data_IF_881129461299
#
_entry.id   IF_881129461299
#
_cell.length_a   1.000
_cell.length_b   1.000
_cell.length_c   1.000
_cell.angle_alpha   90.00
_cell.angle_beta   90.00
_cell.angle_gamma   90.00
#
_symmetry.space_group_name_H-M   'P 1'
#
loop_
_entity.id
_entity.type
_entity.pdbx_description
1 polymer ?
#
# COMPACT_ATOMS: atom_id res chain seq x y z
N UNK A 1 8.42 -16.91 7.18
CA UNK A 1 7.28 -16.53 6.08
C UNK A 1 7.70 -15.52 5.83
N UNK A 2 8.66 -15.28 4.81
CA UNK A 2 9.52 -14.32 4.15
C UNK A 2 8.29 -13.31 3.29
N UNK A 3 8.58 -12.01 2.75
CA UNK A 3 7.68 -11.87 2.56
C UNK A 3 6.96 -12.10 0.80
N UNK A 4 8.22 -12.17 0.13
CA UNK A 4 7.49 -12.72 -1.55
C UNK A 4 6.26 -14.46 -1.03
N UNK A 5 6.87 -15.15 -0.35
CA UNK A 5 6.01 -16.57 0.45
C UNK A 5 4.57 -15.26 0.50
N UNK A 6 4.44 -14.45 1.29
CA UNK A 6 3.16 -13.80 1.59
C UNK A 6 2.32 -13.36 0.54
N UNK A 7 3.23 -12.50 -0.27
CA UNK A 7 2.53 -12.17 -1.77
C UNK A 7 1.85 -13.53 -2.47
N UNK A 8 2.28 -14.45 -2.69
CA UNK A 8 2.27 -15.73 -3.34
C UNK A 8 0.80 -16.38 -2.92
N UNK A 9 0.67 -16.20 -1.15
CA UNK A 9 -0.58 -16.67 -0.61
C UNK A 9 -1.50 -15.68 -1.08
N UNK A 10 -1.17 -14.08 -0.54
CA UNK A 10 -2.61 -13.22 -1.32
C UNK A 10 -2.88 -13.26 -2.81
N UNK A 11 -2.12 -13.77 -3.83
CA UNK A 11 -2.25 -14.06 -5.12
C UNK A 11 -3.12 -15.46 -5.41
N UNK A 12 -2.84 -16.46 -4.35
CA UNK A 12 -3.16 -17.62 -4.71
C UNK A 12 -5.01 -17.15 -3.93
N UNK A 13 -4.95 -17.25 -2.74
CA UNK A 13 -6.14 -16.34 -2.23
C UNK A 13 -7.41 -15.49 -2.99
N UNK A 14 -6.21 -14.68 -3.79
CA UNK A 14 -7.33 -13.73 -4.86
C UNK A 14 -7.41 -14.15 -5.85
N UNK A 15 -6.87 -15.48 -6.91
CA UNK A 15 -7.30 -16.53 -7.53
C UNK A 15 -8.27 -16.91 -7.01
N UNK A 16 -8.44 -17.67 -6.09
CA UNK A 16 -9.77 -18.69 -5.54
C UNK A 16 -11.07 -17.56 -5.57
N UNK A 17 -10.87 -16.59 -4.66
CA UNK A 17 -11.84 -15.86 -4.83
C UNK A 17 -12.15 -15.18 -6.21
N UNK A 18 -11.92 -15.21 -7.01
CA UNK A 18 -12.39 -15.29 -8.70
C UNK A 18 -12.88 -16.21 -9.09
N UNK A 19 -12.23 -17.29 -8.92
CA UNK A 19 -12.52 -18.65 -9.51
C UNK A 19 -14.05 -18.92 -8.90
N UNK A 20 -14.43 -19.13 -7.55
CA UNK A 20 -15.75 -19.25 -6.62
C UNK A 20 -16.45 -17.88 -7.54
N UNK A 21 -16.64 -16.92 -7.48
CA UNK A 21 -17.96 -16.05 -8.37
C UNK A 21 -17.80 -16.48 -10.08
N UNK A 22 -16.99 -17.47 -10.13
CA UNK A 22 -16.89 -17.77 -11.84
C UNK A 22 -16.47 -17.07 -12.88
N UNK A 23 -15.50 -16.21 -12.26
CA UNK A 23 -15.05 -14.99 -13.30
C UNK A 23 -13.73 -15.62 -13.97
N UNK A 24 -13.62 -15.51 -15.47
CA UNK A 24 -12.49 -15.73 -15.83
C UNK A 24 -11.53 -14.53 -15.64
N UNK A 25 -10.08 -14.60 -16.15
CA UNK A 25 -9.50 -12.71 -15.26
C UNK A 25 -10.18 -11.83 -16.45
N UNK A 26 -10.15 -12.01 -17.16
CA UNK A 26 -10.27 -10.98 -18.16
C UNK A 26 -11.77 -10.66 -17.82
N UNK A 27 -12.88 -11.55 -17.87
CA UNK A 27 -14.03 -11.17 -16.93
C UNK A 27 -13.87 -10.38 -15.91
N UNK A 28 -13.13 -10.16 -15.14
CA UNK A 28 -12.92 -9.55 -13.67
C UNK A 28 -12.05 -8.47 -13.98
N UNK A 29 -11.45 -8.26 -15.03
CA UNK A 29 -10.71 -6.87 -15.57
C UNK A 29 -11.81 -5.84 -15.90
N UNK A 30 -12.38 -6.56 -16.93
CA UNK A 30 -13.69 -6.10 -18.00
C UNK A 30 -14.47 -5.32 -16.80
N UNK A 31 -15.29 -5.79 -15.75
CA UNK A 31 -15.69 -5.65 -14.66
C UNK A 31 -15.20 -4.42 -13.77
N UNK A 32 -14.27 -5.02 -13.31
CA UNK A 32 -13.25 -4.13 -12.04
C UNK A 32 -12.94 -2.47 -12.56
N UNK A 33 -13.03 -2.68 -14.38
CA UNK A 33 -11.85 -1.73 -14.65
C UNK A 33 -10.30 -1.58 -14.28
N UNK A 34 -10.17 -2.28 -13.67
CA UNK A 34 -8.30 -2.89 -14.06
C UNK A 34 -7.94 -3.80 -14.83
N UNK A 35 -6.63 -3.39 -15.41
CA UNK A 35 -6.15 -4.45 -15.85
C UNK A 35 -5.66 -5.84 -15.91
N UNK A 36 -5.92 -6.44 -17.03
CA UNK A 36 -5.63 -7.66 -16.54
C UNK A 36 -4.24 -8.17 -16.40
N UNK A 37 -3.31 -7.45 -16.58
CA UNK A 37 -1.82 -7.53 -15.82
C UNK A 37 -2.11 -7.64 -14.28
N UNK A 38 -2.68 -6.53 -13.77
CA UNK A 38 -2.69 -6.33 -12.83
C UNK A 38 -3.37 -7.50 -12.22
N UNK A 39 -4.14 -8.05 -12.61
CA UNK A 39 -4.94 -9.27 -11.92
C UNK A 39 -3.46 -10.17 -12.17
N UNK A 40 -3.14 -10.54 -13.14
CA UNK A 40 -2.26 -11.72 -13.48
C UNK A 40 -1.04 -11.45 -12.25
N UNK A 41 -0.56 -9.85 -11.56
CA UNK A 41 0.71 -9.85 -11.13
C UNK A 41 -0.03 -10.13 -9.73
N UNK A 42 -1.11 -9.39 -9.42
CA UNK A 42 -1.27 -9.63 -8.37
C UNK A 42 -1.68 -11.32 -7.39
N UNK A 43 -2.02 -11.72 -8.62
CA UNK A 43 -2.66 -13.06 -8.71
C UNK A 43 -1.52 -14.40 -8.86
N UNK A 44 -0.25 -13.72 -9.07
CA UNK A 44 0.75 -14.74 -9.09
C UNK A 44 1.51 -14.44 -8.01
N UNK A 45 1.51 -13.43 -7.01
CA UNK A 45 2.20 -12.51 -6.36
C UNK A 45 3.93 -12.58 -7.15
N UNK A 46 4.24 -12.78 -8.49
CA UNK A 46 5.03 -12.71 -8.81
C UNK A 46 5.27 -11.61 -10.21
N UNK A 47 6.46 -10.92 -10.45
CA UNK A 47 6.90 -9.69 -10.73
C UNK A 47 6.56 -9.35 -11.93
N UNK A 48 6.41 -8.22 -12.89
CA UNK A 48 6.96 -7.51 -13.81
C UNK A 48 7.96 -7.06 -13.88
N UNK A 49 9.19 -7.65 -14.27
CA UNK A 49 10.42 -6.72 -14.53
C UNK A 49 10.50 -5.82 -14.88
N UNK A 50 10.57 -4.73 -13.96
CA UNK A 50 11.41 -3.64 -14.98
C UNK A 50 12.64 -3.22 -15.07
N UNK A 51 13.22 -2.95 -15.86
CA UNK A 51 14.48 -2.96 -16.55
C UNK A 51 15.70 -2.90 -15.60
N UNK A 52 16.44 -3.87 -15.88
CA UNK A 52 17.90 -4.46 -15.32
C UNK A 52 17.44 -5.36 -14.00
N UNK A 53 16.44 -5.93 -13.90
CA UNK A 53 16.18 -7.30 -13.31
C UNK A 53 16.05 -7.27 -11.42
N UNK A 54 15.68 -5.77 -11.45
CA UNK A 54 15.53 -5.89 -10.25
C UNK A 54 13.90 -5.93 -9.78
N UNK A 55 13.42 -7.18 -8.84
CA UNK A 55 12.59 -8.12 -8.34
C UNK A 55 12.04 -6.30 -6.76
N UNK A 56 10.43 -6.16 -7.10
CA UNK A 56 9.88 -5.42 -6.34
C UNK A 56 8.19 -5.93 -6.05
N UNK A 57 7.64 -6.17 -4.85
CA UNK A 57 6.40 -6.89 -5.01
C UNK A 57 5.41 -5.53 -5.52
N UNK A 58 3.94 -5.92 -5.93
CA UNK A 58 2.84 -6.10 -5.89
C UNK A 58 2.89 -4.73 -4.98
N UNK A 59 2.42 -3.39 -5.77
CA UNK A 59 1.92 -2.17 -4.51
C UNK A 59 0.51 -1.44 -5.25
N UNK A 60 -0.47 -2.80 -5.22
CA UNK A 60 -1.46 -2.03 -5.71
C UNK A 60 -2.08 -0.92 -4.65
N UNK A 61 -2.90 0.33 -5.40
CA UNK A 61 -3.24 1.39 -4.78
C UNK A 61 -4.62 0.64 -4.34
N UNK A 62 -4.69 1.18 -2.82
CA UNK A 62 -6.21 1.03 -2.38
C UNK A 62 -7.58 1.24 -3.08
N UNK A 63 -7.32 2.56 -4.29
CA UNK A 63 -8.68 2.13 -4.83
C UNK A 63 -8.26 0.94 -5.94
N UNK A 64 -7.68 0.44 -6.49
CA UNK A 64 -7.22 -1.17 -7.57
C UNK A 64 -8.05 -2.03 -6.49
N UNK A 65 -7.42 -2.12 -5.26
CA UNK A 65 -8.15 -3.13 -4.40
C UNK A 65 -9.58 -2.69 -3.70
N UNK A 66 -10.15 -1.65 -4.01
CA UNK A 66 -11.70 -1.71 -3.80
C UNK A 66 -12.57 -2.20 -5.12
N UNK A 67 -11.80 -1.49 -5.89
CA UNK A 67 -12.60 -1.73 -7.39
C UNK A 67 -12.59 -4.04 -7.51
N UNK A 68 -11.51 -4.76 -7.41
CA UNK A 68 -11.14 -5.80 -7.30
C UNK A 68 -12.06 -6.36 -6.37
N UNK A 69 -12.41 -5.78 -4.60
CA UNK A 69 -13.39 -5.89 -3.78
C UNK A 69 -14.70 -6.31 -4.51
N UNK A 70 -15.09 -5.17 -4.93
CA UNK A 70 -16.50 -5.04 -5.45
C UNK A 70 -16.82 -6.05 -6.44
N UNK A 71 -15.91 -6.48 -7.28
CA UNK A 71 -16.43 -7.40 -8.56
C UNK A 71 -16.39 -8.96 -7.80
N UNK A 72 -15.45 -9.22 -6.67
CA UNK A 72 -15.24 -10.52 -5.84
C UNK A 72 -16.73 -10.98 -5.04
N UNK A 73 -17.73 -9.55 -4.85
CA UNK A 73 -18.66 -9.71 -3.70
C UNK A 73 -17.82 -9.70 -2.38
N UNK A 74 -16.72 -8.60 -2.37
CA UNK A 74 -15.81 -9.07 -0.80
C UNK A 74 -15.97 -7.85 -0.34
N UNK A 75 -15.79 -8.03 1.11
CA UNK A 75 -15.83 -6.23 1.80
C UNK A 75 -14.37 -6.26 1.38
N UNK A 76 -14.72 -4.64 1.10
CA UNK A 76 -13.12 -3.93 1.07
C UNK A 76 -12.20 -4.03 1.40
N UNK A 77 -12.53 -4.14 3.05
CA UNK A 77 -11.52 -3.97 4.23
C UNK A 77 -10.82 -5.73 4.92
N UNK A 78 -10.89 -6.74 3.78
CA UNK A 78 -10.67 -8.51 3.53
C UNK A 78 -9.32 -8.04 2.79
N UNK A 79 -9.85 -7.52 1.73
CA UNK A 79 -8.60 -7.03 0.72
C UNK A 79 -7.45 -6.38 1.45
N UNK A 80 -7.91 -4.91 2.03
CA UNK A 80 -6.88 -4.29 1.79
C UNK A 80 -6.37 -4.45 3.89
N UNK A 81 -6.62 -5.50 4.24
CA UNK A 81 -6.34 -6.05 5.62
C UNK A 81 -5.34 -7.11 5.69
N UNK A 82 -5.53 -8.02 4.50
CA UNK A 82 -5.18 -8.76 4.06
C UNK A 82 -3.60 -8.14 3.06
N UNK A 83 -3.56 -7.47 2.29
CA UNK A 83 -2.28 -6.24 1.74
C UNK A 83 -1.44 -5.45 2.57
N UNK A 84 -2.82 -4.87 3.85
CA UNK A 84 -2.00 -4.26 4.85
C UNK A 84 -1.17 -5.10 5.93
N UNK A 85 -1.95 -5.56 5.79
CA UNK A 85 -0.89 -6.93 7.10
C UNK A 85 0.72 -7.22 6.26
N UNK A 86 0.45 -7.62 4.61
CA UNK A 86 1.80 -7.65 4.27
C UNK A 86 2.26 -6.39 4.55
N UNK A 87 2.03 -5.13 3.61
CA UNK A 87 2.48 -3.48 3.72
C UNK A 87 2.81 -3.56 5.01
N UNK A 88 2.60 -3.11 6.30
CA UNK A 88 3.02 -2.72 7.53
C UNK A 88 4.21 -3.66 8.24
N UNK A 89 4.16 -4.90 7.75
CA UNK A 89 5.29 -5.57 8.28
C UNK A 89 6.60 -5.29 7.69
N UNK A 90 6.51 -4.74 6.22
CA UNK A 90 7.78 -3.91 5.14
C UNK A 90 8.04 -3.02 5.38
N UNK A 91 7.13 -1.48 6.33
CA UNK A 91 7.29 -0.66 6.67
C UNK A 91 7.46 -0.52 8.04
N UNK A 92 9.00 -1.07 8.40
CA UNK A 92 10.07 -0.20 8.94
C UNK A 92 11.28 -0.15 8.03
N UNK A 93 11.36 0.46 7.28
CA UNK A 93 12.01 1.48 6.65
C UNK A 93 11.31 1.77 5.08
N UNK A 94 11.48 3.50 5.42
CA UNK A 94 11.23 4.75 4.34
C UNK A 94 9.21 4.74 4.33
N UNK A 95 9.33 5.69 4.95
CA UNK A 95 7.90 6.59 4.86
C UNK A 95 7.78 7.60 3.89
N UNK A 96 7.22 7.46 2.39
CA UNK A 96 6.58 8.20 1.75
C UNK A 96 5.27 8.98 2.35
N UNK A 97 5.53 9.88 3.31
CA UNK A 97 4.03 10.48 3.90
C UNK A 97 3.85 11.55 2.58
N UNK A 98 2.45 11.36 2.09
CA UNK A 98 2.18 12.25 1.07
C UNK A 98 0.72 13.00 1.83
N UNK A 99 0.32 13.23 2.09
CA UNK A 99 -0.86 14.41 2.63
C UNK A 99 -1.29 14.16 3.98
N UNK A 100 -0.43 14.84 5.04
CA UNK A 100 -0.58 15.18 6.01
C UNK A 100 0.62 15.57 6.96
N UNK A 101 0.88 17.06 6.12
CA UNK A 101 2.35 17.74 6.52
C UNK A 101 2.31 18.49 7.98
N UNK A 102 1.04 19.14 8.30
CA UNK A 102 0.69 19.50 9.86
C UNK A 102 0.81 18.33 11.07
N UNK A 103 0.58 17.08 11.07
CA UNK A 103 -0.01 16.17 11.34
C UNK A 103 1.74 15.39 11.54
N UNK A 104 2.30 15.20 10.67
CA UNK A 104 4.23 15.08 10.43
C UNK A 104 5.23 15.80 11.57
N UNK A 105 4.66 17.02 11.27
CA UNK A 105 5.65 18.14 12.26
C UNK A 105 5.31 18.32 13.56
N UNK A 106 3.85 18.33 13.65
CA UNK A 106 3.60 18.03 15.26
C UNK A 106 3.97 17.05 16.02
N UNK A 107 3.61 15.88 15.42
CA UNK A 107 4.35 14.61 16.10
C UNK A 107 5.89 14.44 15.94
N UNK A 108 6.78 15.31 15.29
CA UNK A 108 8.38 15.01 15.42
C UNK A 108 8.06 16.30 16.57
N UNK A 109 7.56 17.26 16.66
CA UNK A 109 7.71 18.42 17.52
C UNK A 109 7.42 17.47 19.20
N UNK A 110 6.65 17.00 19.20
CA UNK A 110 6.24 16.23 20.42
C UNK A 110 7.21 14.86 20.71
N UNK A 111 8.03 14.51 19.82
CA UNK A 111 9.37 13.81 20.37
C UNK A 111 10.57 14.09 20.96
N UNK A 112 10.84 15.62 20.45
CA UNK A 112 11.27 16.94 20.70
C UNK A 112 12.19 16.91 22.22
N UNK A 113 13.31 17.03 22.98
CA UNK A 113 13.87 17.59 24.06
C UNK A 113 13.33 18.82 24.64
N UNK A 114 12.89 18.76 25.86
CA UNK A 114 12.90 20.47 26.06
C UNK A 114 14.29 21.41 25.53
N UNK A 115 15.26 21.13 25.41
CA UNK A 115 16.48 21.94 24.51
C UNK A 115 16.37 22.50 23.32
N UNK A 116 16.14 21.19 22.58
CA UNK A 116 15.56 21.22 21.75
C UNK A 116 14.45 22.29 20.68
N UNK A 117 13.37 21.67 22.19
CA UNK A 117 11.99 22.26 21.46
C UNK A 117 12.26 23.97 21.49
N UNK A 118 13.09 24.32 22.30
CA UNK A 118 13.29 26.06 22.57
C UNK A 118 13.97 26.61 21.50
N UNK A 119 14.96 25.60 21.02
CA UNK A 119 15.58 26.40 19.65
C UNK A 119 14.55 26.38 18.63
N UNK A 120 13.73 25.39 18.37
CA UNK A 120 12.69 25.57 17.41
C UNK A 120 11.53 26.46 17.41
N UNK A 121 11.53 26.89 18.77
CA UNK A 121 10.28 27.92 19.44
C UNK A 121 11.27 29.32 18.62
N UNK A 122 12.50 29.68 19.63
CA UNK A 122 13.12 30.65 18.97
C UNK A 122 13.41 30.99 17.49
N UNK A 123 13.41 29.98 16.37
CA UNK A 123 13.36 30.10 15.20
C UNK A 123 12.27 30.43 14.46
N UNK A 124 11.12 30.41 14.84
CA UNK A 124 9.81 30.41 14.51
C UNK A 124 9.47 31.75 14.71
N UNK A 125 9.61 32.05 15.90
CA UNK A 125 9.50 33.94 16.72
C UNK A 125 10.45 34.60 16.03
N UNK A 126 11.40 34.31 15.39
CA UNK A 126 12.67 34.87 14.32
C UNK A 126 12.18 35.12 13.11
N UNK A 127 11.45 34.26 12.24
CA UNK A 127 10.88 34.27 11.20
C UNK A 127 9.67 34.73 10.99
N UNK A 128 8.71 35.01 12.34
CA UNK A 128 7.54 36.03 12.34
C UNK A 128 7.68 37.09 12.51
N UNK A 129 9.11 37.79 13.29
CA UNK A 129 8.93 39.28 13.77
C UNK A 129 9.72 39.93 12.71
N UNK A 130 10.31 39.38 11.44
CA UNK A 130 10.82 40.33 10.71
C UNK A 130 10.03 40.31 9.13
#
# INVERSE_FOLDING_TARGET
>A
MNEAERWVEFGSFLRQQRDKVGLSRREAARRSKVPESTWRDLETGQKTSYGAGVRVLPNPGAEVLDKMAKVLELAPEELTRHVGRLTSKAKSTTATAARDGSNVLAQKIARLDARDRRLVESMVDQMLEG
#
